data_IF_928503571199
#
_entry.id   IF_928503571199
#
_cell.length_a   1.000
_cell.length_b   1.000
_cell.length_c   1.000
_cell.angle_alpha   90.00
_cell.angle_beta   90.00
_cell.angle_gamma   90.00
#
_symmetry.space_group_name_H-M   'P 1'
#
loop_
_entity.id
_entity.type
_entity.pdbx_description
1 polymer ?
#
# COMPACT_ATOMS: atom_id res chain seq x y z
N UNK A 1 -8.75 15.58 4.64
CA UNK A 1 -9.59 14.65 4.04
C UNK A 1 -9.84 12.91 4.38
N UNK A 2 -10.15 12.23 4.26
CA UNK A 2 -10.50 11.00 4.47
C UNK A 2 -9.89 10.23 3.29
N UNK A 3 -9.48 9.12 3.79
CA UNK A 3 -8.50 7.57 2.44
C UNK A 3 -7.97 8.94 1.57
N UNK A 4 -6.77 9.70 2.08
CA UNK A 4 -6.03 9.92 1.05
C UNK A 4 -5.06 9.22 0.26
N UNK A 5 -4.85 9.41 -1.22
CA UNK A 5 -4.39 8.23 -1.85
C UNK A 5 -2.82 8.65 -2.37
N UNK A 6 -2.08 7.45 -1.88
CA UNK A 6 -0.47 8.40 -2.33
C UNK A 6 -0.18 7.06 -2.84
N UNK A 7 1.03 7.35 -3.78
CA UNK A 7 2.02 6.50 -4.37
C UNK A 7 3.03 6.02 -3.34
N UNK A 8 3.90 4.84 -3.52
CA UNK A 8 4.84 4.55 -2.51
C UNK A 8 5.91 3.91 -3.48
N UNK A 9 7.44 4.82 -2.63
CA UNK A 9 8.46 4.31 -3.24
C UNK A 9 8.42 4.61 -4.97
N UNK A 10 8.80 4.04 -5.91
CA UNK A 10 9.17 4.25 -7.26
C UNK A 10 8.04 4.36 -7.80
N UNK A 11 7.70 5.27 -8.77
CA UNK A 11 6.68 4.96 -9.92
C UNK A 11 7.83 4.40 -11.28
N UNK A 12 7.19 4.00 -12.31
CA UNK A 12 7.58 3.79 -13.33
C UNK A 12 8.74 4.31 -13.87
N UNK A 13 10.08 3.93 -13.74
CA UNK A 13 11.04 4.37 -14.48
C UNK A 13 11.64 4.54 -15.55
N UNK A 14 12.12 5.27 -16.46
CA UNK A 14 12.64 4.42 -17.96
C UNK A 14 13.39 3.20 -18.12
N UNK A 15 13.37 2.55 -19.18
CA UNK A 15 14.28 1.37 -19.29
C UNK A 15 15.83 1.89 -19.39
N UNK A 16 16.10 3.03 -20.11
CA UNK A 16 17.66 3.57 -20.16
C UNK A 16 17.81 3.65 -18.75
N UNK A 17 17.16 3.74 -17.22
CA UNK A 17 17.44 3.98 -16.36
C UNK A 17 17.50 2.56 -15.20
N UNK A 18 16.58 1.98 -15.87
CA UNK A 18 16.67 0.49 -14.67
C UNK A 18 15.96 -0.27 -15.57
N UNK A 19 16.62 -1.37 -15.48
CA UNK A 19 16.73 -3.11 -16.07
C UNK A 19 15.44 -3.62 -14.89
N UNK A 20 14.42 -3.79 -16.04
CA UNK A 20 13.24 -4.21 -15.61
C UNK A 20 13.17 -5.65 -15.02
N UNK A 21 13.93 -6.29 -16.15
CA UNK A 21 13.89 -7.82 -16.11
C UNK A 21 15.12 -8.19 -15.04
N UNK A 22 16.07 -7.42 -15.10
CA UNK A 22 16.73 -8.36 -13.80
C UNK A 22 16.08 -7.83 -12.57
N UNK A 23 15.46 -6.74 -12.60
CA UNK A 23 14.78 -6.43 -11.09
C UNK A 23 13.76 -7.29 -10.70
N UNK A 24 13.22 -7.64 -11.60
CA UNK A 24 11.43 -8.74 -11.20
C UNK A 24 12.57 -10.13 -10.90
N UNK A 25 13.39 -10.55 -11.15
CA UNK A 25 14.21 -11.11 -10.07
C UNK A 25 15.00 -11.68 -9.32
N UNK A 26 14.71 -10.20 -8.35
CA UNK A 26 15.82 -9.88 -7.32
C UNK A 26 14.24 -9.19 -6.28
N UNK A 27 14.41 -10.00 -5.39
CA UNK A 27 13.82 -9.82 -3.67
C UNK A 27 14.69 -8.45 -2.80
N UNK A 28 13.81 -7.99 -2.51
CA UNK A 28 14.48 -6.64 -1.50
C UNK A 28 15.04 -7.27 -0.51
N UNK A 29 16.39 -7.41 -0.04
CA UNK A 29 17.14 -7.82 0.80
C UNK A 29 16.37 -7.17 1.89
N UNK A 30 15.92 -8.03 2.64
CA UNK A 30 15.64 -7.63 4.16
C UNK A 30 16.31 -8.61 5.43
N UNK A 31 17.42 -7.51 5.73
CA UNK A 31 17.97 -8.16 6.69
C UNK A 31 17.26 -7.41 8.22
N UNK A 32 17.12 -8.56 8.72
CA UNK A 32 16.59 -8.41 10.49
C UNK A 32 17.14 -7.80 11.60
N UNK A 33 17.58 -6.93 11.76
CA UNK A 33 18.78 -6.50 12.78
C UNK A 33 18.44 -7.07 14.24
N UNK A 34 18.72 -8.06 14.69
CA UNK A 34 18.78 -8.64 15.99
C UNK A 34 19.07 -7.94 16.78
N UNK A 35 20.17 -7.15 16.73
CA UNK A 35 21.16 -6.75 17.77
C UNK A 35 20.53 -4.95 18.20
N UNK A 36 19.92 -4.56 17.00
CA UNK A 36 19.38 -3.40 17.35
C UNK A 36 18.03 -3.43 17.60
N UNK A 37 17.27 -4.66 18.07
CA UNK A 37 16.38 -4.63 18.65
C UNK A 37 15.71 -5.45 19.42
N UNK A 38 15.94 -5.10 20.78
CA UNK A 38 15.72 -6.48 21.47
C UNK A 38 14.48 -6.20 22.50
N UNK A 39 13.34 -6.76 21.67
CA UNK A 39 11.94 -6.98 22.49
C UNK A 39 11.98 -8.05 22.86
N UNK A 40 12.47 -8.85 24.19
CA UNK A 40 11.88 -9.82 24.45
C UNK A 40 10.26 -10.35 24.05
N UNK A 41 10.71 -11.83 23.58
CA UNK A 41 8.84 -12.38 22.90
C UNK A 41 8.02 -12.12 23.74
N UNK A 42 7.73 -11.81 25.56
CA UNK A 42 6.90 -11.98 26.35
C UNK A 42 6.22 -10.06 26.44
N UNK A 43 7.03 -9.44 25.79
CA UNK A 43 6.68 -7.74 25.53
C UNK A 43 6.38 -7.73 24.30
N UNK A 44 6.40 -8.17 22.89
CA UNK A 44 6.72 -7.80 21.87
C UNK A 44 4.74 -8.03 21.66
N UNK A 45 3.41 -8.19 21.31
CA UNK A 45 2.13 -7.48 21.42
C UNK A 45 2.29 -6.28 22.07
N UNK A 46 2.34 -6.18 23.57
CA UNK A 46 2.57 -4.73 24.22
C UNK A 46 2.86 -3.64 23.12
N UNK A 47 4.56 -4.08 23.07
CA UNK A 47 5.68 -3.46 22.26
C UNK A 47 5.05 -2.49 21.45
N UNK A 48 3.98 -3.59 20.15
CA UNK A 48 3.23 -3.45 18.40
C UNK A 48 2.30 -2.28 19.07
N UNK A 49 1.84 -2.60 19.76
CA UNK A 49 0.59 -2.02 20.10
C UNK A 49 0.75 -0.42 20.54
N UNK A 50 1.44 -0.26 21.28
CA UNK A 50 2.01 0.97 21.51
C UNK A 50 2.93 2.19 20.99
N UNK A 51 3.62 0.71 19.56
CA UNK A 51 4.14 1.73 18.70
C UNK A 51 2.94 1.99 17.86
N UNK A 52 1.66 1.55 17.50
CA UNK A 52 0.49 1.62 16.87
C UNK A 52 -0.47 2.62 17.02
N UNK A 53 -0.67 2.90 18.56
CA UNK A 53 -2.07 3.15 18.64
C UNK A 53 -2.91 5.28 18.15
N UNK A 54 -1.68 6.05 17.78
CA UNK A 54 -1.87 7.47 17.38
C UNK A 54 -1.32 7.21 15.65
N UNK A 55 -0.96 6.00 15.11
CA UNK A 55 -0.24 5.78 13.72
C UNK A 55 -1.30 5.80 12.66
N UNK A 56 -1.57 6.66 11.73
CA UNK A 56 -1.75 6.37 10.44
C UNK A 56 -1.44 5.49 9.47
N UNK A 57 -1.91 4.27 8.85
CA UNK A 57 -1.27 3.63 8.35
C UNK A 57 -2.07 3.79 6.74
N UNK A 58 -0.59 3.08 5.83
CA UNK A 58 -0.46 3.28 4.38
C UNK A 58 -1.26 1.57 4.18
N UNK A 59 -2.05 1.71 3.47
CA UNK A 59 -2.77 0.18 2.96
C UNK A 59 -2.53 0.16 1.74
N UNK A 60 -1.57 -1.32 1.90
CA UNK A 60 -1.48 -1.73 0.06
C UNK A 60 -2.97 -2.50 -0.65
N UNK A 61 -3.40 -1.73 -1.74
CA UNK A 61 -5.04 -2.00 -2.02
C UNK A 61 -4.59 -2.65 -3.54
N UNK A 62 -3.43 -2.43 -4.11
CA UNK A 62 -3.22 -3.22 -5.27
C UNK A 62 -2.03 -3.84 -5.30
N UNK A 63 -2.51 -4.94 -6.08
CA UNK A 63 -1.44 -6.20 -6.33
C UNK A 63 -0.80 -5.66 -7.39
N UNK A 64 0.92 -5.70 -7.13
CA UNK A 64 1.75 -5.12 -8.15
C UNK A 64 2.25 -6.24 -8.61
N UNK A 65 2.28 -7.56 -8.18
CA UNK A 65 2.66 -9.21 -9.17
C UNK A 65 2.03 -9.14 -10.06
N UNK A 66 0.38 -8.83 -9.94
CA UNK A 66 -0.29 -9.06 -10.91
C UNK A 66 -0.41 -7.88 -12.05
N UNK A 67 -0.02 -8.26 -12.95
CA UNK A 67 -0.82 -7.11 -14.28
C UNK A 67 -1.50 -6.45 -14.77
N UNK A 68 -2.43 -6.87 -14.28
CA UNK A 68 -3.96 -7.06 -14.86
C UNK A 68 -4.51 -5.37 -14.00
N UNK A 69 -5.15 -4.61 -14.40
CA UNK A 69 -5.49 -3.63 -13.58
C UNK A 69 -7.09 -3.92 -12.99
N UNK A 70 -6.57 -3.63 -11.69
CA UNK A 70 -7.95 -4.11 -10.74
C UNK A 70 -9.00 -3.19 -11.20
N UNK A 71 -10.68 -3.50 -10.78
CA UNK A 71 -11.50 -2.53 -11.19
C UNK A 71 -12.10 -1.96 -9.92
N UNK A 72 -12.33 -0.37 -9.77
CA UNK A 72 -12.73 -0.06 -8.65
C UNK A 72 -13.45 -0.63 -7.70
N UNK A 73 -13.88 -1.31 -7.65
CA UNK A 73 -14.92 -2.09 -6.75
C UNK A 73 -14.10 -3.36 -6.27
N UNK A 74 -12.85 -3.75 -6.88
CA UNK A 74 -11.99 -5.01 -6.30
C UNK A 74 -11.36 -4.00 -5.22
N UNK A 75 -10.70 -2.96 -5.47
CA UNK A 75 -10.25 -1.83 -4.95
C UNK A 75 -10.90 -1.36 -3.36
N UNK A 76 -12.35 -0.96 -3.65
CA UNK A 76 -12.83 -0.35 -2.77
C UNK A 76 -13.25 -1.44 -1.44
N UNK A 77 -13.06 -2.88 -2.48
CA UNK A 77 -13.12 -4.00 -1.27
C UNK A 77 -12.43 -3.99 -0.32
N UNK A 78 -11.01 -4.08 -0.77
CA UNK A 78 -9.99 -4.12 -0.34
C UNK A 78 -9.72 -2.97 1.12
N UNK A 79 -10.23 -1.70 0.48
CA UNK A 79 -10.56 -0.72 1.43
C UNK A 79 -10.92 -0.85 2.65
N UNK A 80 -12.71 -1.31 2.42
CA UNK A 80 -13.45 -1.52 3.28
C UNK A 80 -13.27 -2.51 4.29
N UNK A 81 -12.13 -3.82 4.03
CA UNK A 81 -11.42 -4.81 4.87
C UNK A 81 -10.48 -4.37 5.74
N UNK A 82 -10.11 -2.68 5.49
CA UNK A 82 -9.22 -2.26 5.94
C UNK A 82 -9.91 -1.50 6.84
N UNK A 83 -11.16 -0.74 6.81
CA UNK A 83 -12.05 0.10 7.69
C UNK A 83 -13.03 -1.22 9.11
N UNK A 84 -12.71 -2.20 8.18
CA UNK A 84 -13.17 -3.21 9.93
C UNK A 84 -12.09 -3.21 10.83
N UNK A 85 -11.34 -2.60 10.82
CA UNK A 85 -10.07 -2.75 11.93
C UNK A 85 -9.44 -1.03 12.39
N UNK A 86 -9.27 -0.28 11.26
CA UNK A 86 -8.93 0.90 11.24
C UNK A 86 -10.28 2.27 10.84
N UNK A 87 -10.00 2.82 12.01
CA UNK A 87 -11.06 4.08 11.49
C UNK A 87 -10.36 4.96 10.46
N UNK A 88 -11.62 5.39 9.15
CA UNK A 88 -11.29 6.02 8.11
C UNK A 88 -10.27 6.85 8.27
N UNK A 89 -10.20 8.52 9.07
CA UNK A 89 -8.66 9.16 9.79
C UNK A 89 -7.43 8.47 9.82
N UNK A 90 -7.61 7.43 9.92
CA UNK A 90 -6.15 6.28 10.21
C UNK A 90 -5.63 5.79 8.81
N UNK A 91 -7.08 5.96 7.82
CA UNK A 91 -6.58 5.07 6.61
C UNK A 91 -5.58 6.07 5.48
N UNK A 92 -4.42 5.83 4.69
CA UNK A 92 -3.99 6.13 3.46
C UNK A 92 -4.08 4.99 2.88
N UNK A 93 -4.72 5.30 1.75
CA UNK A 93 -4.74 4.53 0.26
C UNK A 93 -3.61 4.29 -0.56
N UNK A 94 -2.76 3.12 -0.77
CA UNK A 94 -1.53 2.49 -1.53
C UNK A 94 -1.33 1.72 -2.25
N UNK A 95 -0.42 1.78 -3.41
CA UNK A 95 -0.11 0.50 -3.72
C UNK A 95 0.76 -0.29 -2.90
N UNK A 96 1.00 -1.38 -2.86
CA UNK A 96 1.20 -2.37 -1.97
C UNK A 96 2.96 -2.21 -1.62
N UNK A 97 3.52 -1.63 -3.02
CA UNK A 97 4.93 -1.29 -2.86
C UNK A 97 5.08 -0.04 -3.99
N UNK A 98 6.57 -0.21 -4.21
CA UNK A 98 7.39 0.51 -5.86
C UNK A 98 6.67 -0.05 -6.83
N UNK A 99 6.05 0.89 -8.41
CA UNK A 99 5.90 0.45 -9.40
C UNK A 99 6.48 0.48 -10.38
N UNK A 100 7.97 0.60 -10.07
CA UNK A 100 9.08 0.46 -11.06
C UNK A 100 9.22 -0.85 -12.07
N UNK A 101 9.03 -2.00 -11.72
CA UNK A 101 8.50 -3.14 -12.40
C UNK A 101 7.34 -2.91 -13.55
N UNK A 102 6.09 -1.99 -13.36
CA UNK A 102 5.51 -2.02 -14.44
C UNK A 102 5.61 -1.57 -15.45
N UNK A 103 4.32 -1.46 -16.73
CA UNK A 103 4.98 -0.54 -17.94
C UNK A 103 4.06 0.35 -17.19
N UNK A 104 4.17 1.49 -18.09
CA UNK A 104 3.62 3.13 -17.90
C UNK A 104 1.80 2.90 -17.79
N UNK A 105 1.61 2.27 -18.68
CA UNK A 105 -0.14 1.80 -19.12
C UNK A 105 -0.24 1.47 -17.91
N UNK A 106 0.03 0.22 -17.24
CA UNK A 106 -0.31 -1.00 -16.26
C UNK A 106 -0.31 -0.31 -15.17
N UNK A 107 0.55 0.42 -14.76
CA UNK A 107 0.54 1.37 -13.53
C UNK A 107 0.05 2.67 -13.76
N UNK A 108 -0.67 3.28 -15.00
CA UNK A 108 -1.15 4.03 -14.63
C UNK A 108 -2.53 3.58 -14.51
N UNK A 109 -3.43 2.55 -15.14
CA UNK A 109 -4.38 2.30 -14.95
C UNK A 109 -5.05 1.26 -13.65
N UNK A 110 -3.62 1.08 -13.27
CA UNK A 110 -3.60 0.98 -11.58
C UNK A 110 -4.44 1.95 -10.39
N UNK A 111 -3.15 2.61 -10.79
CA UNK A 111 -3.68 4.12 -10.02
C UNK A 111 -4.77 4.91 -9.92
N UNK A 112 -5.40 4.82 -11.54
CA UNK A 112 -7.10 5.61 -12.12
C UNK A 112 -7.65 4.79 -11.24
N UNK A 113 -7.65 3.09 -11.32
CA UNK A 113 -8.09 2.21 -10.21
C UNK A 113 -8.74 2.56 -9.03
N UNK A 114 -7.25 2.80 -8.34
CA UNK A 114 -7.40 3.07 -7.03
C UNK A 114 -7.70 4.34 -6.83
N UNK A 115 -7.82 5.14 -7.29
CA UNK A 115 -7.98 6.80 -7.16
C UNK A 115 -10.08 6.48 -6.89
N UNK A 116 -10.11 6.13 -8.34
CA UNK A 116 -12.13 5.72 -8.42
C UNK A 116 -12.27 4.93 -7.36
N UNK A 117 -11.38 3.89 -6.62
CA UNK A 117 -12.39 2.71 -5.82
C UNK A 117 -12.58 3.70 -3.98
N UNK A 118 -10.74 4.29 -3.97
CA UNK A 118 -11.34 5.69 -2.79
C UNK A 118 -12.30 6.59 -2.91
N UNK A 119 -12.46 6.94 -3.89
CA UNK A 119 -13.48 7.53 -4.13
C UNK A 119 -15.12 7.34 -3.70
N UNK A 120 -14.98 5.62 -4.33
CA UNK A 120 -16.48 5.22 -4.38
C UNK A 120 -16.25 5.02 -2.20
N UNK A 121 -15.68 4.71 -1.39
CA UNK A 121 -15.84 4.54 -0.13
C UNK A 121 -15.59 6.01 0.56
N UNK A 122 -14.82 7.09 -0.14
CA UNK A 122 -15.50 7.82 0.89
C UNK A 122 -16.68 9.04 0.69
N UNK A 123 -17.55 8.20 -0.40
CA UNK A 123 -18.87 8.61 -0.15
C UNK A 123 -19.92 7.92 0.67
N UNK A 124 -19.26 6.40 1.46
CA UNK A 124 -19.97 5.77 2.16
C UNK A 124 -19.59 6.34 3.85
N UNK A 125 -18.54 7.11 3.96
CA UNK A 125 -17.76 7.09 5.33
C UNK A 125 -17.77 8.65 5.71
N UNK A 126 -18.09 9.70 4.50
CA UNK A 126 -18.22 11.23 4.71
C UNK A 126 -19.62 11.39 5.05
N UNK A 127 -19.80 11.96 6.44
CA UNK A 127 -21.36 12.06 6.74
C UNK A 127 -21.96 13.41 5.91
N UNK A 128 -22.91 13.42 5.41
CA UNK A 128 -23.49 14.27 4.68
C UNK A 128 -23.95 15.83 4.81
#
# INVERSE_FOLDING_TARGET
>A
MLLPTTVVGSYVQPEWLVDRANLKSRLPPRVRAREVWKIPPAHLLEAQDAATPSKTFMIGVLDLGDANVETPEVVATRIRRALDVLPPERVIVAPDCGMKYLSRETAFGKLSAMVKGAAVVRREVVPS
#
